data_IF_401212551865
#
_entry.id   IF_401212551865
#
_cell.length_a   1.000
_cell.length_b   1.000
_cell.length_c   1.000
_cell.angle_alpha   90.00
_cell.angle_beta   90.00
_cell.angle_gamma   90.00
#
_symmetry.space_group_name_H-M   'P 1'
#
loop_
_entity.id
_entity.type
_entity.pdbx_description
1 polymer ?
#
# COMPACT_ATOMS: atom_id res chain seq x y z
N UNK A 1 -23.37 10.40 -29.01
CA UNK A 1 -23.36 9.35 -28.16
C UNK A 1 -21.72 9.03 -28.10
N UNK A 2 -20.93 9.76 -27.05
CA UNK A 2 -19.80 9.18 -26.30
C UNK A 2 -19.94 8.95 -24.95
N UNK A 3 -19.64 7.53 -24.53
CA UNK A 3 -19.74 7.19 -23.49
C UNK A 3 -18.69 7.86 -22.89
N UNK A 4 -18.93 9.29 -22.35
CA UNK A 4 -17.79 9.47 -21.10
C UNK A 4 -18.44 8.57 -19.95
N UNK A 5 -17.17 7.88 -19.67
CA UNK A 5 -16.87 6.80 -18.25
C UNK A 5 -15.70 8.01 -17.91
N UNK A 6 -17.17 8.65 -16.89
CA UNK A 6 -16.18 9.24 -15.79
C UNK A 6 -14.53 8.10 -15.34
N UNK A 7 -13.92 9.07 -15.24
CA UNK A 7 -12.89 8.36 -15.08
C UNK A 7 -12.74 8.42 -13.26
N UNK A 8 -13.34 7.04 -12.69
CA UNK A 8 -13.43 6.21 -11.35
C UNK A 8 -11.69 6.70 -10.65
N UNK A 9 -11.18 7.67 -10.89
CA UNK A 9 -9.92 7.76 -10.20
C UNK A 9 -10.22 8.52 -8.85
N UNK A 10 -11.38 7.51 -8.40
CA UNK A 10 -11.33 7.31 -6.47
C UNK A 10 -9.77 7.55 -6.35
N UNK A 11 -9.56 8.91 -5.25
CA UNK A 11 -8.26 9.37 -4.87
C UNK A 11 -8.09 8.45 -3.89
N UNK A 12 -7.14 7.50 -4.33
CA UNK A 12 -6.68 6.20 -3.10
C UNK A 12 -5.76 7.09 -2.47
N UNK A 13 -6.17 7.67 -1.40
CA UNK A 13 -5.46 8.52 -0.40
C UNK A 13 -3.92 7.68 -0.48
N UNK A 14 -3.09 8.38 -1.12
CA UNK A 14 -1.79 8.00 -0.92
C UNK A 14 -0.98 7.85 0.50
N UNK A 15 -1.80 7.05 1.62
CA UNK A 15 -0.67 7.09 2.98
C UNK A 15 0.57 6.68 2.67
N UNK A 16 1.54 7.55 3.12
CA UNK A 16 2.68 6.74 3.58
C UNK A 16 2.32 5.91 4.65
N UNK A 17 3.18 4.86 4.76
CA UNK A 17 3.16 4.17 5.82
C UNK A 17 4.59 4.01 6.14
N UNK A 18 4.94 4.04 7.41
CA UNK A 18 6.48 3.82 7.97
C UNK A 18 5.98 2.67 8.87
N UNK A 19 7.17 1.84 9.20
CA UNK A 19 7.31 0.83 10.11
C UNK A 19 8.91 0.67 10.41
N UNK A 20 8.60 0.43 11.91
CA UNK A 20 10.41 0.59 12.18
C UNK A 20 10.22 -0.24 13.42
N UNK A 21 11.36 -0.70 13.68
CA UNK A 21 11.72 -1.76 14.72
C UNK A 21 13.28 -1.69 15.48
N UNK A 22 13.72 -1.74 16.56
CA UNK A 22 15.27 -2.64 17.16
C UNK A 22 15.77 -3.73 16.91
N UNK A 23 16.56 -3.92 16.65
CA UNK A 23 17.15 -5.48 16.82
C UNK A 23 16.68 -6.26 15.78
N UNK A 24 16.03 -7.35 16.69
CA UNK A 24 15.02 -8.27 15.73
C UNK A 24 13.53 -7.33 15.37
N UNK A 25 13.15 -6.69 15.92
CA UNK A 25 11.92 -5.65 14.92
C UNK A 25 12.34 -5.17 14.02
N UNK A 26 13.62 -4.71 13.88
CA UNK A 26 13.85 -4.02 12.30
C UNK A 26 13.66 -5.19 11.15
N UNK A 27 14.21 -5.93 11.33
CA UNK A 27 14.25 -7.23 10.56
C UNK A 27 12.35 -7.83 10.22
N UNK A 28 11.83 -7.81 11.42
CA UNK A 28 9.81 -7.82 10.59
C UNK A 28 9.89 -6.64 10.68
N UNK A 29 9.95 -5.57 10.81
CA UNK A 29 9.75 -4.21 10.12
C UNK A 29 9.93 -4.31 8.58
N UNK A 30 11.10 -4.92 8.20
CA UNK A 30 11.26 -5.19 7.01
C UNK A 30 10.70 -6.11 6.24
N UNK A 31 10.26 -6.99 6.62
CA UNK A 31 9.87 -8.14 6.23
C UNK A 31 8.09 -7.50 6.14
N UNK A 32 7.28 -7.50 7.42
CA UNK A 32 5.99 -6.59 6.77
C UNK A 32 5.90 -5.54 6.12
N UNK A 33 6.93 -4.37 5.77
CA UNK A 33 6.92 -3.66 4.31
C UNK A 33 7.09 -3.97 3.47
N UNK A 34 8.00 -5.44 3.27
CA UNK A 34 7.81 -5.79 1.92
C UNK A 34 6.25 -7.35 1.72
N UNK A 35 5.93 -7.05 2.85
CA UNK A 35 4.77 -8.17 2.76
C UNK A 35 3.31 -6.78 2.43
N UNK A 36 3.11 -6.12 2.97
CA UNK A 36 2.45 -5.18 2.88
C UNK A 36 2.62 -4.05 0.88
N UNK A 37 3.89 -4.24 0.69
CA UNK A 37 4.34 -3.47 -0.84
C UNK A 37 3.67 -4.56 -1.72
N UNK A 38 4.09 -5.72 -1.62
CA UNK A 38 3.75 -6.86 -2.15
C UNK A 38 1.95 -7.08 -2.44
N UNK A 39 1.18 -6.88 -0.81
CA UNK A 39 -0.30 -6.89 -0.63
C UNK A 39 -1.04 -5.32 -1.04
N UNK A 40 -0.80 -4.83 -2.48
CA UNK A 40 -2.37 -4.64 -3.38
C UNK A 40 -3.20 -5.75 -3.12
N UNK A 41 -3.13 -6.52 -2.42
CA UNK A 41 -3.37 -8.10 -2.21
C UNK A 41 -3.77 -8.57 -0.94
N UNK A 42 -4.72 -8.95 -0.33
CA UNK A 42 -6.02 -9.47 -0.96
C UNK A 42 -7.25 -8.60 -1.05
N UNK A 43 -7.78 -8.35 -2.40
CA UNK A 43 -9.01 -7.85 -2.69
C UNK A 43 -10.10 -7.35 -1.77
#
# INVERSE_FOLDING_TARGET
>A
MYDGRDDDSEVVSKWHIYVTGHSLGGALATLLALEFSSSQLAK
#
